data_IF_356386376707
#
_entry.id   IF_356386376707
#
_cell.length_a   1.000
_cell.length_b   1.000
_cell.length_c   1.000
_cell.angle_alpha   90.00
_cell.angle_beta   90.00
_cell.angle_gamma   90.00
#
_symmetry.space_group_name_H-M   'P 1'
#
loop_
_entity.id
_entity.type
_entity.pdbx_description
1 polymer ?
#
# COMPACT_ATOMS: atom_id res chain seq x y z
N UNK A 1 8.15 -0.23 40.66
CA UNK A 1 7.18 0.50 39.66
C UNK A 1 8.20 1.12 38.69
N UNK A 2 7.71 1.01 37.66
CA UNK A 2 8.34 1.11 36.62
C UNK A 2 9.09 2.80 36.87
N UNK A 3 10.17 3.05 36.10
CA UNK A 3 10.83 4.43 36.00
C UNK A 3 10.55 4.89 34.49
N UNK A 4 9.60 6.40 34.84
CA UNK A 4 9.11 6.89 33.75
C UNK A 4 10.34 7.17 32.84
N UNK A 5 9.82 7.94 32.09
CA UNK A 5 10.68 8.24 30.78
C UNK A 5 11.15 10.37 31.06
N UNK A 6 12.26 10.43 30.69
CA UNK A 6 12.82 12.30 30.75
C UNK A 6 12.58 12.02 29.38
N UNK A 7 12.15 13.41 29.02
CA UNK A 7 12.52 14.49 27.57
C UNK A 7 13.17 15.38 27.99
N UNK A 8 14.39 15.38 27.29
CA UNK A 8 15.09 16.98 27.28
C UNK A 8 15.32 17.58 26.04
N UNK A 9 14.35 18.35 26.02
CA UNK A 9 14.14 19.30 24.46
C UNK A 9 15.65 20.03 24.40
N UNK A 10 15.87 20.79 23.67
CA UNK A 10 16.75 21.55 23.25
C UNK A 10 16.49 22.14 22.08
N UNK A 11 16.69 23.70 21.82
CA UNK A 11 16.56 24.51 20.66
C UNK A 11 17.76 25.11 20.09
N UNK A 12 18.12 24.60 18.76
CA UNK A 12 19.40 25.02 18.17
C UNK A 12 19.36 25.63 16.75
N UNK A 13 20.05 26.44 16.41
CA UNK A 13 20.58 26.85 14.96
C UNK A 13 20.67 25.49 14.15
N UNK A 14 20.03 25.17 12.98
CA UNK A 14 20.00 24.22 12.07
C UNK A 14 21.96 23.78 12.67
N UNK A 15 22.91 24.32 11.89
CA UNK A 15 24.08 24.25 11.46
C UNK A 15 24.96 23.19 13.01
N UNK A 16 23.45 23.86 14.05
CA UNK A 16 24.10 22.92 15.25
C UNK A 16 23.01 21.53 15.44
N UNK A 17 22.27 21.46 14.75
CA UNK A 17 21.54 20.30 14.93
C UNK A 17 22.48 18.82 14.95
N UNK A 18 22.89 18.52 13.73
CA UNK A 18 23.62 17.07 13.74
C UNK A 18 24.63 16.89 15.11
N UNK A 19 25.16 17.56 15.46
CA UNK A 19 26.28 17.48 16.82
C UNK A 19 25.58 17.85 17.86
N UNK A 20 23.98 18.45 18.16
CA UNK A 20 23.85 17.99 18.84
C UNK A 20 22.65 16.77 19.37
N UNK A 21 22.52 16.47 17.80
CA UNK A 21 21.57 14.90 18.18
C UNK A 21 22.30 13.70 18.25
N UNK A 22 23.95 13.79 17.52
CA UNK A 22 25.07 12.73 17.90
C UNK A 22 25.21 12.80 19.54
N UNK A 23 25.54 13.85 20.20
CA UNK A 23 26.06 14.19 21.57
C UNK A 23 24.58 13.38 22.47
N UNK A 24 23.31 13.97 22.18
CA UNK A 24 22.12 12.73 22.44
C UNK A 24 22.06 11.98 22.55
N UNK A 25 22.54 11.27 21.50
CA UNK A 25 22.54 9.79 21.34
C UNK A 25 23.66 9.16 22.18
N UNK A 26 25.30 10.14 22.10
CA UNK A 26 25.87 9.17 22.92
C UNK A 26 25.94 9.41 24.20
N UNK A 27 25.07 10.16 24.71
CA UNK A 27 24.64 10.18 26.33
C UNK A 27 23.67 9.17 26.57
N UNK A 28 23.60 8.02 26.04
CA UNK A 28 22.42 6.91 25.60
C UNK A 28 20.43 7.44 26.01
N UNK A 29 20.54 8.45 24.43
CA UNK A 29 19.07 8.63 24.54
C UNK A 29 18.76 7.30 23.76
N UNK A 30 17.12 6.86 24.15
CA UNK A 30 16.46 6.22 23.39
C UNK A 30 15.70 6.44 22.01
N UNK A 31 15.64 7.68 21.52
CA UNK A 31 15.00 8.15 20.74
C UNK A 31 15.15 9.65 20.35
N UNK A 32 14.76 10.36 19.42
CA UNK A 32 15.09 11.58 19.05
C UNK A 32 14.24 12.05 18.12
N UNK A 33 13.31 13.55 18.15
CA UNK A 33 12.41 13.88 17.75
C UNK A 33 12.91 15.33 17.17
N UNK A 34 12.95 15.38 15.75
CA UNK A 34 13.12 17.05 15.59
C UNK A 34 12.12 17.50 15.14
N UNK A 35 12.10 19.17 14.99
CA UNK A 35 10.67 20.02 14.54
C UNK A 35 11.60 21.54 14.08
N UNK A 36 11.54 21.63 13.32
CA UNK A 36 11.35 22.86 12.82
C UNK A 36 10.58 24.24 13.58
N UNK A 37 11.13 25.11 13.74
CA UNK A 37 10.60 26.07 14.89
C UNK A 37 10.68 27.43 13.69
N UNK A 38 9.24 27.66 13.00
CA UNK A 38 9.03 29.01 12.34
C UNK A 38 9.57 30.60 12.90
N UNK A 39 10.91 30.81 12.61
CA UNK A 39 11.41 32.06 12.49
C UNK A 39 12.47 32.53 11.68
N UNK A 40 12.80 33.88 11.56
CA UNK A 40 14.57 33.94 10.82
C UNK A 40 15.41 34.54 12.15
N UNK A 41 16.48 33.75 12.34
CA UNK A 41 16.84 32.91 11.59
C UNK A 41 15.97 31.64 12.20
N UNK A 42 15.62 30.62 10.96
CA UNK A 42 15.30 29.47 11.47
C UNK A 42 15.87 28.69 12.76
N UNK A 43 15.31 27.95 13.68
CA UNK A 43 15.94 27.37 14.62
C UNK A 43 15.23 25.37 14.10
N UNK A 44 15.60 25.07 15.49
CA UNK A 44 15.02 23.49 15.30
C UNK A 44 14.90 22.73 17.16
N UNK A 45 13.77 22.21 17.13
CA UNK A 45 13.23 21.91 18.66
C UNK A 45 14.11 20.49 18.65
N UNK A 46 14.61 20.06 19.16
CA UNK A 46 15.35 18.65 19.40
C UNK A 46 14.83 17.75 20.82
N UNK A 47 14.23 17.17 20.65
CA UNK A 47 13.51 16.29 22.12
C UNK A 47 14.16 14.69 21.66
N UNK A 48 15.22 15.29 22.78
CA UNK A 48 15.70 13.60 23.26
C UNK A 48 14.93 12.83 24.28
N UNK A 49 14.41 11.58 23.97
CA UNK A 49 13.68 10.55 25.31
C UNK A 49 14.69 9.83 25.91
N UNK A 50 14.76 9.50 27.30
CA UNK A 50 15.79 8.80 27.84
C UNK A 50 15.20 8.15 29.07
N UNK A 51 15.53 7.01 29.62
CA UNK A 51 14.89 6.04 30.67
C UNK A 51 15.27 7.23 32.09
N UNK A 52 14.19 6.84 32.75
CA UNK A 52 13.85 7.58 33.80
C UNK A 52 14.98 7.17 35.00
N UNK A 53 16.11 6.62 35.05
CA UNK A 53 16.75 6.13 36.14
C UNK A 53 17.65 7.08 35.53
N UNK A 54 17.98 7.75 34.56
CA UNK A 54 19.00 9.28 34.29
C UNK A 54 19.06 9.97 35.41
N UNK A 55 20.59 10.30 35.38
CA UNK A 55 20.76 11.40 36.11
C UNK A 55 21.04 12.54 35.61
N UNK A 56 19.70 13.28 35.31
CA UNK A 56 19.14 14.41 34.37
C UNK A 56 20.25 15.55 34.39
N UNK A 57 19.91 15.79 35.43
CA UNK A 57 20.87 17.52 35.87
C UNK A 57 22.33 16.89 35.53
N UNK A 58 22.79 15.75 35.86
CA UNK A 58 24.34 15.47 35.39
C UNK A 58 24.30 15.94 33.31
N UNK A 59 23.52 15.13 32.94
CA UNK A 59 22.95 15.40 31.25
C UNK A 59 23.23 16.85 31.20
N UNK A 60 22.72 17.71 31.45
CA UNK A 60 22.27 18.79 31.32
C UNK A 60 23.70 19.80 31.38
N UNK A 61 24.77 19.38 32.51
CA UNK A 61 25.64 20.42 32.47
C UNK A 61 26.60 19.43 32.04
N UNK A 62 26.28 18.29 30.85
CA UNK A 62 27.37 17.87 29.82
C UNK A 62 27.01 18.50 28.27
N UNK A 63 25.60 18.43 28.44
CA UNK A 63 24.73 19.68 27.31
C UNK A 63 24.97 21.08 27.36
N UNK A 64 25.22 21.62 28.53
CA UNK A 64 25.72 23.04 28.15
C UNK A 64 27.11 23.37 27.67
N UNK A 65 28.22 21.97 28.14
CA UNK A 65 29.49 22.34 27.97
C UNK A 65 29.83 21.69 26.47
N UNK A 66 28.59 20.86 26.18
CA UNK A 66 29.03 20.87 24.70
C UNK A 66 28.40 21.84 23.86
N UNK A 67 27.38 22.40 24.19
CA UNK A 67 26.22 23.67 23.56
C UNK A 67 27.67 25.17 23.16
N UNK A 68 28.23 24.90 24.85
CA UNK A 68 29.47 26.00 24.67
C UNK A 68 30.74 25.66 23.62
N UNK A 69 30.82 24.42 23.35
CA UNK A 69 32.06 24.16 22.37
C UNK A 69 31.61 24.48 20.95
N UNK A 70 30.18 24.31 21.10
CA UNK A 70 29.54 24.16 19.33
C UNK A 70 29.86 25.87 19.16
N UNK A 71 29.50 26.48 20.19
CA UNK A 71 29.59 28.43 20.08
C UNK A 71 30.73 28.69 19.73
N UNK A 72 31.61 28.17 20.56
CA UNK A 72 32.86 28.39 20.35
C UNK A 72 33.94 28.15 19.20
N UNK A 73 32.96 26.87 18.18
CA UNK A 73 33.70 26.54 16.94
C UNK A 73 32.60 27.67 16.34
N UNK A 74 32.01 28.89 16.12
CA UNK A 74 31.16 29.89 15.49
C UNK A 74 29.78 29.77 15.20
N UNK A 75 29.26 28.30 15.65
CA UNK A 75 27.84 27.38 15.14
C UNK A 75 27.29 28.76 15.69
N UNK A 76 26.57 28.85 14.71
CA UNK A 76 25.00 29.70 14.81
C UNK A 76 24.07 28.99 15.19
N UNK A 77 23.35 29.75 16.95
CA UNK A 77 22.18 29.32 17.75
C UNK A 77 22.99 27.71 18.59
N UNK A 78 23.77 27.76 18.03
CA UNK A 78 24.32 26.39 19.52
C UNK A 78 23.79 26.60 20.98
N UNK A 79 23.80 27.91 21.55
CA UNK A 79 23.38 27.90 23.29
C UNK A 79 22.32 28.29 23.24
N UNK A 80 21.45 27.78 22.83
CA UNK A 80 19.54 27.43 22.90
C UNK A 80 19.34 27.17 23.96
N UNK A 81 18.33 27.10 24.45
CA UNK A 81 17.34 26.83 26.41
C UNK A 81 17.65 25.36 25.58
N UNK A 82 17.60 24.91 26.98
CA UNK A 82 17.30 23.36 27.32
C UNK A 82 16.15 23.37 28.38
N UNK A 83 15.07 22.33 27.98
CA UNK A 83 14.04 22.21 28.80
C UNK A 83 14.37 21.06 29.38
N UNK A 84 14.24 20.48 30.34
CA UNK A 84 13.53 19.26 30.91
C UNK A 84 12.03 18.65 31.44
N UNK A 85 11.63 17.58 31.12
CA UNK A 85 10.29 17.58 31.57
C UNK A 85 10.29 15.81 31.48
N UNK A 86 10.05 15.39 33.13
CA UNK A 86 9.73 14.23 33.31
C UNK A 86 8.43 13.62 33.07
N UNK A 87 8.36 12.74 32.27
CA UNK A 87 7.19 11.91 31.57
C UNK A 87 6.92 10.92 32.23
N UNK A 88 6.09 10.42 33.56
CA UNK A 88 5.29 9.68 34.06
C UNK A 88 5.25 8.02 33.45
N UNK A 89 5.55 7.15 33.84
CA UNK A 89 4.96 5.91 33.13
C UNK A 89 3.38 5.98 33.25
N UNK A 90 3.01 7.28 32.49
CA UNK A 90 1.47 7.26 31.91
C UNK A 90 0.86 6.74 31.10
N UNK A 91 -0.37 6.19 30.60
CA UNK A 91 -0.33 4.89 29.76
C UNK A 91 -0.10 5.14 28.60
N UNK A 92 0.54 5.68 28.15
CA UNK A 92 0.82 5.85 26.47
C UNK A 92 0.36 4.54 25.57
N UNK A 93 1.11 3.43 25.78
CA UNK A 93 0.44 2.13 25.02
C UNK A 93 -1.27 1.77 25.30
N UNK A 94 -2.07 2.62 26.39
CA UNK A 94 -3.49 2.73 26.49
C UNK A 94 -4.04 3.69 26.12
N UNK A 95 -3.60 5.10 26.46
CA UNK A 95 -4.66 6.40 26.21
C UNK A 95 -4.81 6.67 24.99
N UNK A 96 -3.87 6.42 23.85
CA UNK A 96 -4.52 6.01 22.38
C UNK A 96 -6.00 5.45 22.29
N UNK A 97 -5.88 4.43 22.96
CA UNK A 97 -7.66 3.51 23.21
C UNK A 97 -8.98 4.23 23.47
N UNK A 98 -8.37 5.34 24.01
CA UNK A 98 -9.59 5.91 24.95
C UNK A 98 -10.50 7.01 23.58
N UNK A 99 -9.61 7.31 22.34
CA UNK A 99 -9.83 8.29 21.44
C UNK A 99 -10.80 7.22 20.10
N UNK A 100 -10.63 6.02 20.18
CA UNK A 100 -11.31 5.28 19.60
C UNK A 100 -12.42 4.75 19.77
N UNK A 101 -13.61 5.33 19.64
CA UNK A 101 -14.75 4.92 19.94
C UNK A 101 -15.29 4.48 18.67
N UNK A 102 -17.03 3.81 19.20
CA UNK A 102 -18.04 3.39 18.08
C UNK A 102 -18.22 3.89 17.29
N UNK A 103 -18.40 4.25 16.05
CA UNK A 103 -18.13 4.67 15.62
C UNK A 103 -19.57 4.69 14.16
N UNK A 104 -20.96 4.71 13.83
CA UNK A 104 -22.09 4.70 13.47
C UNK A 104 -21.56 4.91 11.86
N UNK A 105 -21.18 3.98 10.79
CA UNK A 105 -21.83 3.79 9.76
C UNK A 105 -22.62 3.54 8.67
N UNK A 106 -22.91 4.41 7.90
CA UNK A 106 -24.03 4.11 6.85
C UNK A 106 -25.57 4.14 7.67
N UNK A 107 -26.18 3.09 7.92
CA UNK A 107 -27.70 2.47 8.75
C UNK A 107 -27.50 1.40 9.52
N UNK A 108 -26.60 0.60 8.62
CA UNK A 108 -26.55 -0.98 8.88
C UNK A 108 -24.88 -1.60 9.86
N UNK A 109 -24.61 -0.55 10.24
CA UNK A 109 -22.73 -1.21 10.45
C UNK A 109 -22.52 0.38 11.85
N UNK A 110 -21.61 -0.40 12.75
CA UNK A 110 -20.76 0.43 13.53
C UNK A 110 -19.63 -0.16 13.71
N UNK A 111 -18.58 0.33 13.73
CA UNK A 111 -16.69 0.29 13.90
C UNK A 111 -16.92 0.56 15.19
N UNK A 112 -16.51 -0.53 15.71
CA UNK A 112 -15.41 -0.64 17.26
C UNK A 112 -14.47 -1.30 17.67
N UNK A 113 -14.06 -0.56 18.37
CA UNK A 113 -12.43 -1.30 18.60
C UNK A 113 -12.93 -2.37 19.55
N UNK A 114 -11.98 -3.47 19.73
CA UNK A 114 -12.65 -4.69 20.71
C UNK A 114 -12.30 -4.65 22.14
N UNK A 115 -12.37 -3.13 22.82
CA UNK A 115 -12.21 -3.38 24.13
C UNK A 115 -13.60 -1.74 24.38
N UNK A 116 -14.46 -1.80 23.62
CA UNK A 116 -15.94 -0.99 23.37
C UNK A 116 -16.67 -2.28 23.33
N UNK A 117 -17.38 -2.55 24.75
CA UNK A 117 -18.48 -3.07 24.55
C UNK A 117 -19.89 -2.83 24.28
N UNK A 118 -20.19 -1.29 24.13
CA UNK A 118 -21.30 -0.57 23.80
C UNK A 118 -21.67 -0.17 24.91
N UNK A 119 -23.45 0.38 25.16
CA UNK A 119 -24.43 0.00 24.11
C UNK A 119 -24.34 0.03 22.59
N UNK A 120 -24.10 -0.95 21.82
CA UNK A 120 -24.26 -0.36 20.13
C UNK A 120 -26.21 -0.77 19.72
N UNK A 121 -26.63 -0.10 18.88
CA UNK A 121 -27.81 0.03 18.71
C UNK A 121 -28.40 -1.36 17.41
N UNK A 122 -29.13 -1.60 18.58
CA UNK A 122 -29.48 -3.60 17.92
C UNK A 122 -29.87 -3.63 16.14
N UNK A 123 -30.38 -2.27 15.84
CA UNK A 123 -30.40 -2.82 14.12
C UNK A 123 -29.21 -2.51 13.44
N UNK A 124 -28.04 -2.20 14.29
CA UNK A 124 -26.37 -2.10 13.21
C UNK A 124 -25.68 -3.83 13.88
N UNK A 125 -25.04 -4.57 12.70
CA UNK A 125 -24.27 -4.83 13.12
C UNK A 125 -22.67 -4.35 13.08
N UNK A 126 -21.59 -4.94 14.43
CA UNK A 126 -20.87 -4.64 14.96
C UNK A 126 -19.76 -5.18 13.99
N UNK A 127 -18.76 -3.86 13.55
CA UNK A 127 -17.72 -4.78 12.94
C UNK A 127 -17.01 -3.83 13.63
N UNK A 128 -15.74 -5.31 14.89
CA UNK A 128 -14.97 -5.20 15.29
C UNK A 128 -13.17 -5.14 14.56
N UNK A 129 -12.48 -3.94 14.86
CA UNK A 129 -11.37 -3.58 14.17
C UNK A 129 -10.16 -3.23 15.08
N UNK A 130 -9.30 -4.01 15.96
CA UNK A 130 -8.33 -3.38 16.75
C UNK A 130 -7.49 -2.71 15.61
N UNK A 131 -7.32 -1.15 15.75
CA UNK A 131 -6.65 -0.37 15.02
C UNK A 131 -5.22 -0.19 14.92
N UNK A 132 -4.83 -1.01 15.66
CA UNK A 132 -3.35 -0.90 16.15
C UNK A 132 -1.88 -0.85 15.28
N UNK A 133 -2.23 -1.43 13.85
CA UNK A 133 -1.39 -1.25 12.92
C UNK A 133 -1.40 -1.06 11.63
N UNK A 134 -2.85 -1.74 11.17
CA UNK A 134 -3.31 -1.59 9.73
C UNK A 134 -3.99 -0.49 9.25
N UNK A 135 -4.16 -0.11 7.68
CA UNK A 135 -4.96 0.41 7.39
C UNK A 135 -6.31 0.53 7.41
N UNK A 136 -7.43 1.04 7.58
CA UNK A 136 -8.93 1.41 7.76
C UNK A 136 -9.85 0.79 9.01
N UNK A 137 -9.26 2.08 9.82
CA UNK A 137 -9.53 2.07 10.88
C UNK A 137 -11.69 2.63 11.02
N UNK A 138 -11.89 2.56 10.03
CA UNK A 138 -13.52 3.15 9.54
C UNK A 138 -13.18 4.68 9.85
N UNK A 139 -12.50 5.08 10.59
CA UNK A 139 -12.84 6.66 10.81
C UNK A 139 -12.51 7.60 9.43
N UNK A 140 -11.24 7.04 8.34
CA UNK A 140 -11.17 7.98 7.33
C UNK A 140 -11.63 8.08 6.41
N UNK A 141 -12.15 9.09 5.67
CA UNK A 141 -13.37 9.37 4.79
C UNK A 141 -13.29 8.11 3.66
N UNK A 142 -12.77 8.12 3.43
CA UNK A 142 -12.77 6.74 1.97
C UNK A 142 -13.07 5.28 2.84
N UNK A 143 -12.34 4.75 3.57
CA UNK A 143 -13.38 3.63 4.35
C UNK A 143 -15.08 3.97 4.52
N UNK A 144 -15.39 4.96 5.19
CA UNK A 144 -16.68 5.45 5.72
C UNK A 144 -17.69 5.17 4.44
N UNK A 145 -16.85 6.20 3.09
CA UNK A 145 -17.71 5.73 1.60
C UNK A 145 -18.13 4.39 1.14
N UNK A 146 -16.66 3.77 1.45
CA UNK A 146 -17.17 2.45 1.14
C UNK A 146 -17.50 1.29 1.57
N UNK A 147 -17.60 1.25 2.67
CA UNK A 147 -18.90 0.70 3.93
C UNK A 147 -20.18 1.75 3.59
N UNK A 148 -20.48 2.79 3.73
CA UNK A 148 -21.81 3.32 2.78
C UNK A 148 -22.09 2.66 1.29
N UNK A 149 -20.93 2.43 0.71
CA UNK A 149 -21.16 2.24 -0.76
C UNK A 149 -21.77 0.67 -0.84
N UNK A 150 -20.97 0.03 0.11
CA UNK A 150 -20.99 -1.66 0.40
C UNK A 150 -22.46 -1.84 0.66
N UNK A 151 -22.83 -0.97 2.41
CA UNK A 151 -24.44 -1.21 2.71
C UNK A 151 -25.36 -0.69 1.20
N UNK A 152 -25.29 0.37 0.70
CA UNK A 152 -26.22 0.55 -0.55
C UNK A 152 -26.26 -0.15 -1.55
N UNK A 153 -24.95 -1.73 -1.82
CA UNK A 153 -25.44 -2.59 -2.86
C UNK A 153 -25.97 -3.76 -2.05
N UNK A 154 -26.04 -3.91 -0.74
CA UNK A 154 -26.63 -5.11 0.13
C UNK A 154 -28.07 -5.05 -0.02
N UNK A 155 -28.28 -3.88 0.29
CA UNK A 155 -29.73 -3.34 0.52
C UNK A 155 -30.66 -3.42 -0.92
N UNK A 156 -29.86 -3.34 -2.15
CA UNK A 156 -30.42 -3.34 -3.32
C UNK A 156 -29.87 -5.28 -3.78
N UNK A 157 -29.54 -5.75 -3.37
CA UNK A 157 -29.36 -7.15 -3.72
C UNK A 157 -30.42 -8.19 -3.09
N UNK A 158 -30.65 -8.86 -4.53
CA UNK A 158 -32.00 -10.08 -4.45
C UNK A 158 -31.83 -10.93 -3.29
N UNK A 159 -32.92 -10.87 -2.28
CA UNK A 159 -33.03 -12.10 -1.18
C UNK A 159 -33.08 -13.54 -1.41
N UNK A 160 -33.61 -13.71 -2.94
CA UNK A 160 -33.98 -14.97 -3.75
C UNK A 160 -32.49 -15.75 -4.27
N UNK A 161 -31.42 -14.92 -4.41
CA UNK A 161 -30.06 -15.66 -4.72
C UNK A 161 -29.18 -15.36 -3.54
N UNK A 162 -29.34 -15.61 -2.78
CA UNK A 162 -28.43 -15.95 -1.36
C UNK A 162 -28.07 -14.42 -1.02
N UNK A 163 -26.85 -14.75 -0.32
CA UNK A 163 -25.92 -13.42 -0.55
C UNK A 163 -24.77 -13.69 -2.08
N UNK A 164 -24.47 -12.34 -2.07
CA UNK A 164 -23.10 -11.88 -3.33
C UNK A 164 -22.07 -12.96 -2.45
N UNK A 165 -21.26 -13.04 -3.76
CA UNK A 165 -19.73 -13.56 -3.53
C UNK A 165 -18.73 -12.12 -3.61
N UNK A 166 -17.85 -11.58 -2.98
CA UNK A 166 -17.26 -10.22 -2.58
C UNK A 166 -15.82 -10.56 -2.85
N UNK A 167 -14.85 -9.47 -3.82
CA UNK A 167 -13.45 -9.55 -3.38
C UNK A 167 -13.39 -8.33 -2.66
N UNK A 168 -12.21 -8.03 -1.65
CA UNK A 168 -11.70 -7.11 -1.16
C UNK A 168 -9.99 -6.64 -1.44
N UNK A 169 -9.97 -5.99 -2.15
CA UNK A 169 -8.68 -5.65 -2.79
C UNK A 169 -7.57 -4.87 -1.74
N UNK A 170 -6.93 -4.95 -1.48
CA UNK A 170 -6.21 -4.00 -0.23
C UNK A 170 -6.90 -4.10 1.17
N UNK A 171 -7.15 -5.49 1.40
CA UNK A 171 -7.92 -5.54 2.25
C UNK A 171 -7.55 -5.13 3.87
N UNK A 172 -6.35 -4.84 3.78
CA UNK A 172 -6.14 -3.64 5.07
C UNK A 172 -6.14 -4.72 6.79
N UNK A 173 -7.10 -3.94 7.73
CA UNK A 173 -7.29 -4.30 9.02
C UNK A 173 -8.65 -5.08 8.53
N UNK A 174 -9.10 -5.44 7.37
CA UNK A 174 -10.03 -6.45 7.13
C UNK A 174 -11.57 -5.55 6.83
N UNK A 175 -11.46 -4.53 7.32
CA UNK A 175 -12.86 -3.48 7.60
C UNK A 175 -13.61 -4.56 6.42
N UNK A 176 -13.94 -3.74 5.31
CA UNK A 176 -14.76 -4.26 4.33
C UNK A 176 -15.03 -5.37 3.94
N UNK A 177 -13.83 -6.72 3.88
CA UNK A 177 -14.51 -7.98 4.00
C UNK A 177 -15.20 -7.92 5.48
N UNK A 178 -15.08 -7.85 6.86
CA UNK A 178 -15.69 -7.74 7.57
C UNK A 178 -17.29 -7.79 7.75
N UNK A 179 -17.17 -6.43 6.86
CA UNK A 179 -18.79 -5.53 6.85
C UNK A 179 -19.37 -6.24 6.10
N UNK A 180 -18.94 -6.76 5.00
CA UNK A 180 -19.09 -7.39 3.65
C UNK A 180 -20.21 -8.81 4.05
N UNK A 181 -19.03 -9.60 5.09
CA UNK A 181 -19.93 -11.13 5.71
C UNK A 181 -20.78 -10.73 6.77
N UNK A 182 -20.36 -8.92 7.64
CA UNK A 182 -21.72 -9.03 8.40
C UNK A 182 -23.31 -8.03 8.40
N UNK A 183 -22.99 -7.94 6.71
CA UNK A 183 -24.35 -7.78 5.75
C UNK A 183 -24.58 -8.92 4.75
N UNK A 184 -24.27 -9.78 4.96
CA UNK A 184 -24.80 -11.24 4.53
C UNK A 184 -24.27 -11.54 3.06
N UNK A 185 -23.08 -11.39 2.68
CA UNK A 185 -22.37 -11.87 1.48
C UNK A 185 -22.25 -13.12 2.11
N UNK A 186 -22.59 -14.32 0.92
CA UNK A 186 -22.45 -15.86 1.22
C UNK A 186 -20.88 -15.97 0.73
N UNK A 187 -19.90 -15.45 0.41
CA UNK A 187 -18.31 -15.69 0.57
C UNK A 187 -17.35 -14.52 0.28
N UNK A 188 -16.53 -14.26 0.91
CA UNK A 188 -15.88 -12.66 1.09
C UNK A 188 -14.26 -13.50 0.62
N UNK A 189 -13.87 -13.12 -0.48
CA UNK A 189 -12.36 -13.39 -0.83
C UNK A 189 -11.35 -11.60 -0.72
N UNK A 190 -10.33 -11.98 0.16
CA UNK A 190 -9.58 -10.97 0.32
C UNK A 190 -8.00 -10.88 0.61
N UNK A 191 -7.82 -9.75 -0.23
CA UNK A 191 -6.56 -9.75 -0.63
C UNK A 191 -5.03 -8.72 -0.26
N UNK A 192 -4.46 -8.88 0.17
CA UNK A 192 -3.15 -7.87 0.52
C UNK A 192 -1.79 -7.89 0.00
N UNK A 193 -1.05 -7.20 -0.55
CA UNK A 193 0.29 -7.73 -1.02
C UNK A 193 1.38 -7.47 0.50
N UNK A 194 0.75 -7.28 1.86
CA UNK A 194 1.77 -6.86 3.03
C UNK A 194 1.08 -7.87 3.76
N UNK A 195 2.01 -8.85 4.09
CA UNK A 195 1.60 -9.72 5.19
C UNK A 195 1.21 -9.07 6.58
N UNK A 196 1.63 -8.08 7.00
CA UNK A 196 1.42 -7.27 8.33
C UNK A 196 -0.25 -7.55 8.15
N UNK A 197 -0.61 -6.37 7.08
CA UNK A 197 -2.15 -6.36 6.43
C UNK A 197 -3.04 -7.86 6.46
N UNK A 198 -2.54 -8.97 5.77
CA UNK A 198 -2.94 -9.87 5.84
C UNK A 198 -2.89 -10.78 7.70
N UNK A 199 -1.91 -10.64 7.96
CA UNK A 199 -1.96 -10.55 9.59
C UNK A 199 -3.14 -9.74 10.54
N UNK A 200 -3.36 -9.12 10.17
CA UNK A 200 -4.27 -7.84 11.16
C UNK A 200 -5.43 -8.24 10.69
N UNK A 201 -6.08 -8.16 9.00
CA UNK A 201 -7.14 -8.81 8.80
C UNK A 201 -7.82 -9.97 8.96
N UNK A 202 -6.75 -10.89 9.40
CA UNK A 202 -6.81 -12.73 9.73
C UNK A 202 -7.27 -12.54 11.60
N UNK A 203 -6.67 -11.22 12.59
CA UNK A 203 -7.32 -11.03 13.53
C UNK A 203 -7.92 -10.57 13.90
N UNK A 204 -8.90 -9.72 12.96
CA UNK A 204 -9.65 -8.72 13.18
C UNK A 204 -11.42 -9.57 12.56
N UNK A 205 -11.10 -10.27 12.24
CA UNK A 205 -12.08 -11.50 11.06
C UNK A 205 -12.44 -12.37 12.55
N UNK A 206 -11.21 -12.51 13.54
CA UNK A 206 -11.37 -13.63 15.16
C UNK A 206 -11.91 -13.04 16.02
N UNK A 207 -12.53 -11.01 15.81
CA UNK A 207 -13.29 -10.69 16.79
C UNK A 207 -14.50 -10.38 16.18
N UNK A 208 -15.20 -10.57 15.18
CA UNK A 208 -16.67 -10.43 14.78
C UNK A 208 -16.75 -12.14 14.64
N UNK A 209 -18.17 -12.38 15.07
CA UNK A 209 -18.96 -13.64 14.32
C UNK A 209 -19.22 -13.79 13.10
N UNK A 210 -19.27 -14.91 12.69
CA UNK A 210 -20.05 -14.84 11.39
C UNK A 210 -18.70 -14.67 9.96
N UNK A 211 -17.97 -14.50 10.60
CA UNK A 211 -16.85 -13.97 9.55
C UNK A 211 -16.04 -15.22 8.81
N UNK A 212 -16.66 -16.54 9.59
CA UNK A 212 -15.94 -17.48 8.78
C UNK A 212 -15.61 -17.93 7.47
N UNK A 213 -16.70 -17.40 6.40
CA UNK A 213 -16.75 -17.02 5.31
C UNK A 213 -15.83 -16.73 4.21
N UNK A 214 -15.12 -15.46 4.92
CA UNK A 214 -14.27 -14.92 4.58
C UNK A 214 -12.51 -15.20 4.31
N UNK A 215 -12.21 -15.69 2.92
CA UNK A 215 -10.57 -16.00 2.90
C UNK A 215 -9.54 -15.19 2.78
N UNK A 216 -8.66 -14.78 3.86
CA UNK A 216 -7.40 -13.62 3.30
C UNK A 216 -6.14 -14.53 2.60
N UNK A 217 -6.25 -13.79 1.38
CA UNK A 217 -5.09 -14.87 0.78
C UNK A 217 -3.60 -13.52 0.83
N UNK A 218 -2.66 -14.10 0.82
CA UNK A 218 -1.07 -13.00 0.95
C UNK A 218 -0.74 -12.78 -0.56
N UNK A 219 -0.70 -11.85 -1.44
CA UNK A 219 -0.79 -11.24 -2.57
C UNK A 219 -1.55 -10.42 -3.50
N UNK A 220 -0.75 -10.20 -4.38
CA UNK A 220 -1.85 -9.26 -5.38
C UNK A 220 -3.23 -9.74 -5.81
N UNK A 221 -3.79 -9.47 -7.10
CA UNK A 221 -4.64 -10.04 -7.63
C UNK A 221 -4.57 -11.72 -8.24
N UNK A 222 -3.30 -11.86 -8.43
CA UNK A 222 -2.60 -13.10 -9.10
C UNK A 222 -2.61 -14.01 -8.03
N UNK A 223 -2.60 -14.07 -6.64
CA UNK A 223 -2.97 -14.60 -6.27
C UNK A 223 -4.33 -15.29 -5.83
N UNK A 224 -5.59 -15.22 -6.67
CA UNK A 224 -6.48 -15.53 -6.96
C UNK A 224 -6.63 -17.09 -7.83
N UNK A 225 -5.61 -16.88 -8.59
CA UNK A 225 -5.59 -17.93 -9.98
C UNK A 225 -6.05 -17.85 -10.19
N UNK A 226 -7.00 -19.30 -10.24
CA UNK A 226 -8.31 -19.18 -11.16
C UNK A 226 -9.89 -18.94 -10.87
N UNK A 227 -9.55 -18.59 -9.62
CA UNK A 227 -10.68 -18.33 -9.45
C UNK A 227 -12.14 -17.41 -10.03
N UNK A 228 -12.90 -17.99 -9.26
CA UNK A 228 -14.41 -17.37 -10.18
C UNK A 228 -14.67 -15.93 -10.36
N UNK A 229 -15.82 -15.83 -10.96
CA UNK A 229 -16.39 -13.84 -11.33
C UNK A 229 -17.29 -13.69 -9.68
N UNK A 230 -17.05 -12.53 -9.22
CA UNK A 230 -17.38 -11.68 -8.31
C UNK A 230 -18.35 -11.00 -8.28
N UNK A 231 -19.82 -11.05 -7.70
CA UNK A 231 -21.40 -10.15 -8.04
C UNK A 231 -20.47 -8.57 -7.17
N UNK A 232 -19.29 -8.15 -6.37
CA UNK A 232 -19.28 -7.23 -5.91
C UNK A 232 -17.47 -7.34 -5.80
N UNK A 233 -16.86 -6.55 -6.29
CA UNK A 233 -15.10 -6.01 -5.60
C UNK A 233 -15.32 -4.67 -4.64
N UNK A 234 -14.49 -4.73 -4.00
CA UNK A 234 -14.23 -3.78 -3.02
C UNK A 234 -12.60 -3.58 -3.71
N UNK A 235 -12.47 -2.10 -3.31
CA UNK A 235 -10.85 -1.38 -3.85
C UNK A 235 -10.65 0.40 -2.92
N UNK A 236 -10.21 0.44 -1.74
CA UNK A 236 -9.91 1.40 -1.38
C UNK A 236 -8.41 1.23 -1.15
N UNK A 237 -7.89 1.84 -2.78
CA UNK A 237 -6.30 1.99 -3.10
C UNK A 237 -6.53 3.59 -3.60
N UNK A 238 -4.87 3.83 -3.71
CA UNK A 238 -4.55 5.38 -4.08
C UNK A 238 -4.66 5.13 -5.77
N UNK A 239 -4.81 6.24 -6.55
CA UNK A 239 -5.01 6.26 -7.72
C UNK A 239 -3.95 5.93 -8.35
N UNK A 240 -2.66 5.73 -8.32
CA UNK A 240 -2.02 5.12 -8.79
C UNK A 240 -1.61 3.64 -8.85
N UNK A 241 -2.06 3.12 -7.72
CA UNK A 241 -2.39 1.46 -7.78
C UNK A 241 -3.82 0.88 -8.37
N UNK A 242 -4.64 2.04 -7.90
CA UNK A 242 -6.10 1.62 -8.60
C UNK A 242 -6.15 1.69 -10.00
N UNK A 243 -5.61 2.90 -10.98
CA UNK A 243 -6.01 2.79 -12.24
C UNK A 243 -5.09 1.95 -13.13
N UNK A 244 -4.30 1.21 -12.99
CA UNK A 244 -3.62 0.05 -13.91
C UNK A 244 -5.03 -1.25 -13.55
N UNK A 245 -5.28 -1.32 -12.37
CA UNK A 245 -6.00 -2.71 -12.31
C UNK A 245 -7.38 -2.13 -12.70
N UNK A 246 -8.13 -1.30 -13.05
CA UNK A 246 -9.45 -1.25 -13.28
C UNK A 246 -9.80 -2.06 -14.35
N UNK A 247 -9.03 -2.80 -15.37
CA UNK A 247 -9.30 -3.48 -16.56
C UNK A 247 -9.08 -4.71 -16.03
N UNK A 248 -8.45 -4.88 -14.97
CA UNK A 248 -8.49 -6.35 -14.43
C UNK A 248 -9.55 -7.26 -13.58
N UNK A 249 -9.51 -5.50 -13.08
CA UNK A 249 -10.93 -5.85 -11.54
C UNK A 249 -12.53 -6.03 -12.51
N UNK A 250 -12.44 -5.44 -13.72
CA UNK A 250 -13.59 -5.05 -14.48
C UNK A 250 -14.07 -6.74 -15.30
N UNK A 251 -12.37 -8.02 -15.33
CA UNK A 251 -12.76 -8.95 -16.27
C UNK A 251 -13.28 -9.67 -14.90
N UNK A 252 -12.87 -9.65 -13.65
CA UNK A 252 -13.26 -10.38 -12.61
C UNK A 252 -15.05 -10.61 -11.79
N UNK A 253 -15.78 -9.40 -12.74
CA UNK A 253 -17.05 -9.28 -12.68
C UNK A 253 -17.73 -10.13 -12.74
N UNK A 254 -18.65 -10.17 -12.31
CA UNK A 254 -20.02 -11.13 -12.73
C UNK A 254 -20.93 -10.39 -13.78
N UNK A 255 -21.86 -10.89 -14.32
CA UNK A 255 -22.82 -10.04 -15.15
C UNK A 255 -23.03 -9.49 -14.47
N UNK A 256 -23.71 -7.60 -14.92
CA UNK A 256 -23.73 -6.68 -13.70
C UNK A 256 -23.30 -6.44 -12.48
N UNK A 257 -22.49 -6.84 -11.81
CA UNK A 257 -21.76 -6.80 -10.89
C UNK A 257 -20.94 -5.83 -11.03
N UNK A 258 -20.93 -5.35 -9.55
CA UNK A 258 -19.83 -4.11 -9.29
C UNK A 258 -18.66 -3.92 -8.74
N UNK A 259 -17.97 -2.72 -8.72
CA UNK A 259 -16.80 -2.34 -8.55
C UNK A 259 -16.89 -1.28 -7.45
N UNK A 260 -16.79 -1.06 -6.26
CA UNK A 260 -16.87 0.47 -5.25
C UNK A 260 -15.21 0.42 -5.02
N UNK A 261 -14.97 1.49 -5.32
CA UNK A 261 -13.58 2.32 -5.02
C UNK A 261 -13.96 3.53 -4.70
N UNK A 262 -12.13 3.53 -3.42
CA UNK A 262 -12.27 5.04 -2.63
C UNK A 262 -10.60 4.86 -3.04
N UNK A 263 -9.72 5.93 -2.20
CA UNK A 263 -8.16 5.89 -1.76
C UNK A 263 -8.30 6.94 -2.80
N UNK A 264 -8.84 7.84 -3.66
CA UNK A 264 -8.92 8.64 -4.46
C UNK A 264 -8.86 10.17 -4.02
N UNK A 265 -7.66 10.99 -4.35
CA UNK A 265 -7.95 12.27 -3.87
C UNK A 265 -9.38 13.29 -5.28
N UNK A 266 -9.68 14.00 -4.40
CA UNK A 266 -10.78 14.36 -5.38
C UNK A 266 -10.50 15.20 -6.65
N UNK A 267 -8.97 16.08 -6.46
CA UNK A 267 -8.08 16.19 -8.08
C UNK A 267 -8.16 14.96 -8.82
N UNK A 268 -8.31 14.04 -8.67
CA UNK A 268 -7.52 12.79 -9.61
C UNK A 268 -9.26 11.82 -9.81
N UNK A 269 -10.09 12.59 -9.62
CA UNK A 269 -11.78 12.43 -10.26
C UNK A 269 -11.20 12.07 -11.96
N UNK A 270 -10.69 13.32 -12.75
CA UNK A 270 -10.37 13.26 -13.88
C UNK A 270 -9.74 12.19 -14.52
N UNK A 271 -8.51 11.59 -13.41
CA UNK A 271 -7.40 10.62 -13.98
C UNK A 271 -8.43 9.10 -13.68
N UNK A 272 -9.37 9.20 -12.71
CA UNK A 272 -9.56 7.80 -12.47
C UNK A 272 -11.05 7.77 -13.85
N UNK A 273 -11.94 8.62 -13.85
CA UNK A 273 -12.90 8.85 -15.11
C UNK A 273 -12.20 9.05 -16.16
N UNK A 274 -11.32 8.95 -16.61
CA UNK A 274 -10.49 8.67 -18.21
C UNK A 274 -10.50 7.15 -17.97
N UNK A 275 -10.00 6.77 -16.86
CA UNK A 275 -9.72 4.80 -17.06
C UNK A 275 -10.55 4.08 -16.83
N UNK A 276 -12.05 4.73 -16.15
CA UNK A 276 -13.05 4.05 -16.22
C UNK A 276 -13.94 4.00 -17.49
N UNK A 277 -13.99 5.26 -18.31
CA UNK A 277 -14.34 5.43 -19.90
C UNK A 277 -13.35 4.74 -20.72
N UNK A 278 -12.27 4.29 -20.69
CA UNK A 278 -11.23 3.51 -21.58
C UNK A 278 -11.73 1.85 -21.22
N UNK A 279 -12.57 1.31 -20.51
CA UNK A 279 -12.56 -0.04 -20.14
C UNK A 279 -14.02 -0.14 -20.10
N UNK A 280 -14.77 -1.07 -20.32
CA UNK A 280 -16.30 -1.59 -20.35
C UNK A 280 -17.21 -1.36 -18.94
N UNK A 281 -16.73 -0.26 -18.79
CA UNK A 281 -17.49 0.15 -17.40
C UNK A 281 -17.82 1.28 -17.25
N UNK A 282 -18.85 1.35 -16.48
CA UNK A 282 -19.60 2.98 -15.99
C UNK A 282 -19.87 3.11 -14.79
N UNK A 283 -19.70 4.31 -14.07
CA UNK A 283 -19.76 5.28 -13.25
C UNK A 283 -21.73 4.99 -12.58
N UNK A 284 -22.48 4.71 -11.88
CA UNK A 284 -23.61 4.05 -11.80
C UNK A 284 -23.81 5.28 -10.28
N UNK A 285 -22.79 5.83 -8.94
CA UNK A 285 -22.78 6.36 -8.29
C UNK A 285 -21.37 6.77 -7.82
N UNK A 286 -21.44 8.22 -7.12
CA UNK A 286 -20.18 9.02 -6.72
C UNK A 286 -20.88 9.91 -5.26
N UNK A 287 -19.62 9.26 -4.06
CA UNK A 287 -19.57 10.20 -3.09
C UNK A 287 -18.26 10.57 -3.40
N UNK A 288 -18.78 12.19 -2.46
CA UNK A 288 -17.23 13.09 -1.99
C UNK A 288 -17.44 13.42 -0.77
N UNK A 289 -16.42 12.86 0.61
CA UNK A 289 -16.35 13.28 1.75
C UNK A 289 -14.93 13.81 1.90
N UNK A 290 -14.39 14.95 2.88
CA UNK A 290 -13.34 15.31 3.19
C UNK A 290 -12.25 15.27 2.30
N UNK A 291 -12.21 15.58 0.94
CA UNK A 291 -12.03 16.29 -0.42
C UNK A 291 -11.19 14.60 -0.62
N UNK A 292 -11.88 13.49 -0.39
CA UNK A 292 -11.78 12.15 -1.13
C UNK A 292 -12.88 11.34 -1.64
N UNK A 293 -12.46 11.31 -2.86
CA UNK A 293 -14.21 10.36 -4.17
C UNK A 293 -14.03 9.10 -3.43
N UNK A 294 -15.12 8.44 -4.06
CA UNK A 294 -15.94 7.15 -4.01
C UNK A 294 -16.49 6.61 -4.97
N UNK A 295 -16.55 6.03 -5.79
CA UNK A 295 -17.07 5.41 -6.48
C UNK A 295 -17.57 4.38 -7.06
N UNK A 296 -19.11 4.13 -7.34
CA UNK A 296 -19.81 3.03 -7.70
C UNK A 296 -19.53 2.99 -9.54
N UNK A 297 -19.20 1.87 -9.42
CA UNK A 297 -18.94 1.48 -11.33
C UNK A 297 -19.58 0.03 -11.29
N UNK A 298 -20.39 0.11 -12.12
CA UNK A 298 -20.98 -1.34 -12.76
C UNK A 298 -20.45 -1.98 -14.21
N UNK A 299 -20.00 -3.11 -14.49
CA UNK A 299 -19.84 -3.65 -15.77
C UNK A 299 -20.97 -3.27 -17.21
N UNK A 300 -20.49 -2.55 -17.88
CA UNK A 300 -21.38 -3.01 -18.87
C UNK A 300 -21.70 -3.98 -19.98
N UNK A 301 -20.29 -5.12 -19.54
CA UNK A 301 -20.71 -6.01 -20.37
C UNK A 301 -21.98 -7.08 -20.17
N UNK A 302 -22.60 -7.27 -21.10
CA UNK A 302 -23.48 -8.33 -20.75
C UNK A 302 -22.78 -9.22 -22.10
N UNK A 303 -22.06 -10.38 -21.23
CA UNK A 303 -21.33 -11.53 -21.64
C UNK A 303 -22.10 -12.40 -22.45
N UNK A 304 -21.94 -11.91 -23.59
CA UNK A 304 -22.45 -13.12 -24.63
C UNK A 304 -21.25 -14.23 -24.79
N UNK A 305 -21.61 -15.37 -24.44
CA UNK A 305 -21.30 -16.40 -23.66
C UNK A 305 -19.94 -16.79 -24.41
N UNK A 306 -19.84 -16.42 -25.91
CA UNK A 306 -19.13 -17.27 -26.84
C UNK A 306 -17.04 -16.82 -26.76
N UNK A 307 -16.91 -15.70 -26.55
CA UNK A 307 -15.42 -15.05 -26.39
C UNK A 307 -14.70 -15.20 -25.58
N UNK A 308 -14.70 -15.63 -24.40
CA UNK A 308 -13.60 -15.96 -23.06
C UNK A 308 -14.07 -17.10 -22.29
N UNK A 309 -13.98 -18.09 -22.78
CA UNK A 309 -14.39 -19.59 -22.36
C UNK A 309 -12.76 -19.99 -21.74
N UNK A 310 -12.70 -19.52 -20.20
CA UNK A 310 -12.49 -20.47 -19.12
C UNK A 310 -13.16 -21.88 -19.18
N UNK A 311 -12.47 -23.20 -19.45
CA UNK A 311 -13.09 -24.36 -19.58
C UNK A 311 -14.82 -24.54 -19.23
N UNK A 312 -15.81 -25.09 -19.86
CA UNK A 312 -16.98 -24.75 -19.69
C UNK A 312 -17.26 -26.44 -18.73
N UNK A 313 -17.66 -25.56 -17.55
CA UNK A 313 -18.63 -25.66 -16.54
C UNK A 313 -19.44 -24.45 -16.44
N UNK A 314 -20.49 -25.20 -16.22
CA UNK A 314 -21.79 -23.90 -15.53
C UNK A 314 -21.18 -23.52 -14.39
N UNK A 315 -21.61 -21.72 -14.23
CA UNK A 315 -21.02 -20.81 -12.72
C UNK A 315 -21.16 -21.68 -11.54
N UNK A 316 -20.04 -22.52 -11.37
CA UNK A 316 -20.76 -23.19 -9.67
C UNK A 316 -20.61 -22.80 -8.84
N UNK A 317 -20.76 -22.09 -8.13
CA UNK A 317 -20.95 -21.09 -7.24
C UNK A 317 -20.19 -21.93 -5.82
N UNK A 318 -20.12 -22.88 -6.05
CA UNK A 318 -19.22 -23.85 -5.14
C UNK A 318 -17.92 -24.12 -5.47
N UNK A 319 -17.39 -23.93 -6.38
CA UNK A 319 -16.10 -24.07 -7.48
C UNK A 319 -15.08 -23.22 -7.11
N UNK A 320 -15.45 -22.06 -6.48
CA UNK A 320 -13.44 -20.87 -6.77
C UNK A 320 -13.25 -21.85 -5.70
N UNK A 321 -11.93 -22.35 -6.68
CA UNK A 321 -11.03 -23.29 -6.28
C UNK A 321 -9.75 -22.01 -5.69
N UNK A 322 -9.86 -22.41 -4.62
CA UNK A 322 -8.23 -21.46 -3.68
C UNK A 322 -7.45 -21.93 -3.62
N UNK A 323 -6.10 -22.36 -4.38
CA UNK A 323 -5.47 -22.76 -4.20
C UNK A 323 -4.35 -21.40 -2.80
N UNK A 324 -4.15 -22.61 -2.06
CA UNK A 324 -2.78 -21.68 -0.98
C UNK A 324 -1.70 -22.41 -1.48
N UNK A 325 -0.64 -21.94 -0.64
CA UNK A 325 1.14 -22.41 -1.30
C UNK A 325 1.12 -23.99 -0.23
N UNK A 326 0.48 -23.62 0.24
CA UNK A 326 1.04 -25.10 1.26
C UNK A 326 -0.04 -26.10 1.37
N UNK A 327 -0.71 -26.44 0.25
CA UNK A 327 -0.59 -27.80 -0.79
C UNK A 327 -2.48 -28.78 0.06
N UNK A 328 -2.96 -28.45 0.38
CA UNK A 328 -4.24 -28.85 0.82
C UNK A 328 -5.36 -27.99 0.95
N UNK A 329 -6.66 -28.25 0.29
CA UNK A 329 -7.76 -27.83 0.38
C UNK A 329 -8.55 -29.21 0.42
N UNK A 330 -9.20 -29.57 1.45
CA UNK A 330 -10.66 -30.82 1.30
C UNK A 330 -12.24 -30.03 1.35
N UNK A 331 -12.96 -30.60 -0.02
CA UNK A 331 -14.18 -30.07 -0.04
C UNK A 331 -14.97 -30.34 1.05
N UNK A 332 -15.84 -29.60 1.57
CA UNK A 332 -17.05 -30.00 2.38
C UNK A 332 -17.94 -30.16 1.79
N UNK A 333 -18.55 -32.09 1.73
CA UNK A 333 -19.80 -32.44 1.11
C UNK A 333 -20.66 -32.42 2.07
N UNK A 334 -21.75 -32.22 1.95
CA UNK A 334 -23.24 -32.09 3.12
C UNK A 334 -23.49 -33.51 4.00
N UNK A 335 -23.01 -34.56 3.20
CA UNK A 335 -22.56 -35.86 3.66
C UNK A 335 -21.65 -36.04 4.65
N UNK A 336 -20.61 -35.24 5.09
CA UNK A 336 -19.87 -35.33 6.45
C UNK A 336 -19.19 -36.56 6.38
N UNK A 337 -18.64 -37.65 5.50
CA UNK A 337 -17.41 -39.18 5.66
C UNK A 337 -16.37 -39.03 5.12
N UNK A 338 -15.56 -38.92 5.67
CA UNK A 338 -14.15 -38.86 5.40
C UNK A 338 -13.74 -40.35 4.82
N UNK A 339 -13.28 -40.18 3.58
CA UNK A 339 -12.34 -41.53 3.23
C UNK A 339 -11.04 -40.93 2.69
N UNK A 340 -9.93 -41.53 2.47
CA UNK A 340 -8.84 -41.23 2.31
C UNK A 340 -8.33 -42.30 1.24
N UNK A 341 -8.19 -41.74 0.22
CA UNK A 341 -7.83 -41.73 -1.24
C UNK A 341 -6.47 -42.04 -1.59
N UNK A 342 -5.93 -43.17 -1.78
CA UNK A 342 -4.20 -43.66 -1.43
C UNK A 342 -3.91 -42.78 -3.26
N UNK A 343 -2.54 -41.85 -3.21
CA UNK A 343 -2.33 -42.25 -4.61
C UNK A 343 -2.26 -43.02 -5.04
N UNK A 344 -2.16 -43.50 -6.36
CA UNK A 344 -1.97 -44.40 -7.37
C UNK A 344 -0.33 -44.41 -7.68
N UNK A 345 0.45 -45.56 -7.26
CA UNK A 345 1.73 -45.61 -7.63
C UNK A 345 2.20 -45.75 -9.09
N UNK A 346 2.49 -44.64 -9.66
CA UNK A 346 3.37 -44.95 -10.70
C UNK A 346 4.79 -46.09 -10.99
N UNK A 347 4.75 -46.95 -10.89
CA UNK A 347 5.47 -47.98 -10.93
C UNK A 347 6.86 -47.72 -12.28
N UNK A 348 7.67 -47.76 -11.90
CA UNK A 348 8.61 -47.24 -13.34
C UNK A 348 10.49 -46.58 -12.80
N UNK A 349 11.18 -47.52 -13.43
CA UNK A 349 12.62 -47.03 -12.51
C UNK A 349 13.23 -46.85 -11.67
N UNK A 350 14.69 -47.11 -11.86
CA UNK A 350 15.15 -47.13 -10.71
C UNK A 350 16.33 -46.08 -9.72
N UNK A 351 16.97 -45.78 -8.83
CA UNK A 351 17.58 -45.32 -8.52
C UNK A 351 19.15 -45.49 -8.81
N UNK A 352 20.25 -44.80 -10.12
CA UNK A 352 21.20 -44.61 -8.38
C UNK A 352 22.16 -42.88 -9.05
N UNK A 353 22.54 -42.82 -7.60
CA UNK A 353 23.87 -42.06 -8.05
C UNK A 353 24.65 -42.24 -8.15
N UNK A 354 25.72 -42.54 -9.02
CA UNK A 354 27.53 -42.56 -8.84
C UNK A 354 28.32 -42.61 -10.02
N UNK A 355 29.56 -41.55 -9.59
CA UNK A 355 30.85 -41.85 -10.12
C UNK A 355 31.36 -41.96 -11.84
N UNK A 356 31.89 -41.07 -12.66
CA UNK A 356 32.85 -41.49 -12.73
C UNK A 356 33.42 -42.21 -13.79
N UNK A 357 34.22 -41.55 -14.89
CA UNK A 357 34.93 -42.23 -15.70
C UNK A 357 34.69 -42.66 -17.06
N UNK A 358 35.39 -42.46 -18.34
CA UNK A 358 35.44 -42.77 -19.74
C UNK A 358 35.47 -41.97 -20.70
N UNK A 359 36.47 -42.65 -21.33
CA UNK A 359 38.13 -42.02 -22.14
C UNK A 359 38.41 -42.77 -23.48
N UNK A 360 38.58 -42.01 -24.46
CA UNK A 360 38.69 -40.95 -25.26
C UNK A 360 38.08 -40.99 -26.11
N UNK A 361 37.55 -39.55 -27.14
CA UNK A 361 38.45 -38.41 -27.60
C UNK A 361 38.05 -38.07 -29.06
N UNK A 362 38.46 -37.24 -29.56
CA UNK A 362 39.68 -35.86 -29.48
C UNK A 362 38.99 -34.92 -29.60
N UNK A 363 40.23 -33.66 -29.00
CA UNK A 363 39.93 -32.31 -28.96
C UNK A 363 39.81 -31.44 -30.36
N UNK A 364 39.66 -29.98 -30.55
CA UNK A 364 40.28 -28.55 -30.13
C UNK A 364 39.12 -27.45 -29.74
N UNK A 365 39.37 -27.02 -28.83
CA UNK A 365 38.74 -25.65 -28.92
C UNK A 365 38.87 -24.46 -30.00
N UNK A 366 38.15 -23.60 -30.40
CA UNK A 366 37.80 -22.64 -29.58
C UNK A 366 38.56 -21.16 -29.37
N UNK A 367 37.87 -20.17 -30.43
CA UNK A 367 38.46 -18.71 -30.52
C UNK A 367 38.34 -17.51 -29.18
N UNK A 368 39.52 -16.98 -29.25
CA UNK A 368 39.43 -15.67 -28.64
C UNK A 368 39.49 -14.25 -29.18
N UNK A 369 39.10 -13.31 -28.06
CA UNK A 369 39.30 -11.80 -28.77
C UNK A 369 40.50 -11.59 -30.02
N UNK A 370 40.06 -10.90 -31.22
CA UNK A 370 40.40 -9.20 -31.40
C UNK A 370 41.59 -9.28 -32.11
N UNK A 371 42.50 -8.65 -32.70
CA UNK A 371 41.96 -6.87 -32.37
C UNK A 371 42.24 -6.26 -34.42
N UNK A 372 42.25 -4.67 -34.80
CA UNK A 372 42.76 -3.69 -34.81
C UNK A 372 42.53 -3.76 -36.32
N UNK A 373 42.51 -2.60 -36.63
CA UNK A 373 42.23 -1.68 -38.02
C UNK A 373 43.38 -1.73 -39.36
N UNK A 374 43.19 -1.86 -40.33
CA UNK A 374 43.75 -1.54 -41.46
C UNK A 374 43.23 -1.04 -42.92
N UNK A 375 43.40 -0.06 -43.62
CA UNK A 375 42.85 0.85 -44.75
C UNK A 375 43.52 0.60 -45.67
N UNK A 376 42.80 0.83 -47.07
CA UNK A 376 43.45 1.72 -48.27
C UNK A 376 42.77 1.46 -49.70
N UNK A 377 41.78 2.18 -50.21
CA UNK A 377 42.00 2.83 -51.57
C UNK A 377 41.50 1.54 -52.72
N UNK A 378 40.91 2.25 -53.77
CA UNK A 378 40.07 1.43 -54.65
C UNK A 378 38.94 2.33 -55.34
N UNK A 379 39.17 3.07 -56.73
CA UNK A 379 38.99 4.08 -57.75
C UNK A 379 37.37 4.31 -58.01
N UNK A 380 36.37 4.79 -58.63
CA UNK A 380 34.89 4.91 -59.30
C UNK A 380 35.02 4.77 -60.95
N UNK A 381 34.22 5.46 -61.55
CA UNK A 381 33.44 6.76 -61.41
C UNK A 381 32.11 6.88 -62.02
N UNK A 382 31.27 8.25 -61.64
CA UNK A 382 30.40 8.38 -62.73
C UNK A 382 29.00 8.00 -61.99
N UNK A 383 27.72 8.70 -61.96
CA UNK A 383 27.50 10.22 -62.48
C UNK A 383 25.40 9.77 -62.69
N UNK A 384 24.96 10.40 -62.69
CA UNK A 384 24.29 12.06 -62.99
C UNK A 384 23.21 12.84 -62.58
N UNK A 385 22.52 13.70 -62.55
CA UNK A 385 22.63 14.99 -62.28
C UNK A 385 21.69 15.92 -62.12
N UNK A 386 21.95 17.26 -61.69
CA UNK A 386 20.68 18.58 -61.91
C UNK A 386 19.29 18.43 -61.35
N UNK A 387 18.76 19.31 -60.60
CA UNK A 387 19.46 20.95 -60.07
C UNK A 387 18.45 21.97 -60.50
N UNK A 388 17.81 22.44 -58.82
CA UNK A 388 17.84 23.85 -58.56
C UNK A 388 15.73 24.23 -59.12
N UNK A 389 15.42 25.66 -58.64
CA UNK A 389 15.72 26.48 -57.79
C UNK A 389 14.17 27.07 -57.01
N UNK A 390 14.34 27.90 -55.52
CA UNK A 390 13.92 28.82 -55.67
C UNK A 390 12.25 29.73 -54.75
N UNK A 391 12.45 30.79 -53.91
CA UNK A 391 11.97 31.54 -53.20
C UNK A 391 12.68 32.70 -53.28
N UNK A 392 11.94 34.10 -52.62
CA UNK A 392 10.91 34.26 -51.64
C UNK A 392 10.12 35.50 -51.31
N UNK A 393 9.88 35.80 -50.51
CA UNK A 393 9.42 37.74 -50.16
C UNK A 393 7.88 37.33 -49.81
N UNK A 394 7.37 38.36 -48.75
CA UNK A 394 7.88 39.15 -47.58
C UNK A 394 7.02 39.78 -46.80
N UNK A 395 7.16 41.00 -46.02
CA UNK A 395 6.23 41.21 -44.43
C UNK A 395 5.80 42.70 -44.86
N UNK A 396 5.28 43.29 -43.98
CA UNK A 396 4.92 43.04 -42.15
C UNK A 396 3.41 43.56 -41.99
N UNK A 397 2.76 44.36 -40.92
CA UNK A 397 3.35 44.10 -39.64
C UNK A 397 2.22 44.52 -38.49
N UNK A 398 2.46 44.31 -36.97
CA UNK A 398 1.51 44.77 -35.71
C UNK A 398 2.27 44.54 -34.67
N UNK A 399 2.00 45.35 -33.22
CA UNK A 399 2.58 45.11 -32.00
C UNK A 399 1.41 46.22 -31.17
N UNK A 400 1.90 46.27 -29.38
CA UNK A 400 2.78 45.36 -29.26
C UNK A 400 1.56 44.68 -28.03
N UNK A 401 3.09 44.05 -27.19
CA UNK A 401 2.69 43.90 -25.88
C UNK A 401 4.28 43.88 -24.96
N UNK A 402 4.17 43.91 -23.40
CA UNK A 402 5.08 45.08 -22.88
C UNK A 402 5.73 43.94 -21.93
N UNK A 403 6.88 44.26 -22.12
CA UNK A 403 7.63 43.91 -21.13
C UNK A 403 7.56 43.51 -19.36
N UNK A 404 7.73 42.68 -18.70
CA UNK A 404 10.01 42.37 -18.78
C UNK A 404 9.83 41.18 -17.54
N UNK A 405 11.16 41.22 -17.03
CA UNK A 405 11.74 39.80 -17.42
C UNK A 405 11.86 39.01 -16.31
N UNK A 406 11.64 37.59 -16.72
CA UNK A 406 12.55 36.66 -15.22
C UNK A 406 14.10 36.75 -15.35
N UNK A 407 14.24 36.23 -14.32
CA UNK A 407 15.48 35.27 -14.13
C UNK A 407 15.49 33.87 -13.47
N UNK A 408 16.54 33.07 -14.38
CA UNK A 408 16.80 31.45 -13.75
C UNK A 408 18.03 31.15 -13.37
N UNK A 409 17.74 30.37 -11.92
CA UNK A 409 18.81 29.16 -12.05
C UNK A 409 18.59 27.99 -11.31
N UNK A 410 19.56 27.42 -11.70
CA UNK A 410 19.72 25.98 -11.70
C UNK A 410 20.33 25.23 -10.29
N UNK A 411 19.41 24.52 -9.95
CA UNK A 411 20.24 23.19 -8.96
C UNK A 411 19.02 22.21 -9.85
N UNK A 412 20.37 20.88 -10.14
CA UNK A 412 21.16 19.97 -9.44
C UNK A 412 21.00 19.09 -8.67
N UNK A 413 20.17 18.12 -8.87
CA UNK A 413 20.05 17.17 -7.50
C UNK A 413 21.01 16.33 -7.11
N UNK A 414 20.85 15.62 -6.17
CA UNK A 414 22.02 14.63 -5.39
C UNK A 414 20.94 13.31 -4.91
N UNK A 415 21.19 12.13 -4.79
CA UNK A 415 20.32 11.24 -4.50
C UNK A 415 20.28 10.72 -3.01
N UNK A 416 19.16 10.77 -2.33
CA UNK A 416 18.99 9.87 -0.97
C UNK A 416 19.57 8.79 -1.11
N UNK A 417 20.71 8.77 0.05
CA UNK A 417 21.24 7.45 0.20
C UNK A 417 20.76 6.87 1.83
N UNK A 418 20.02 6.05 1.58
CA UNK A 418 19.21 5.04 2.57
C UNK A 418 20.51 4.02 3.18
N UNK A 419 21.07 4.57 4.66
CA UNK A 419 21.97 3.33 5.23
C UNK A 419 21.16 2.29 5.44
N UNK A 420 21.64 1.31 5.86
CA UNK A 420 21.01 -0.07 6.24
C UNK A 420 21.34 -0.30 7.76
N UNK A 421 20.62 -0.14 8.60
CA UNK A 421 20.68 -0.38 10.04
C UNK A 421 21.27 -2.23 10.27
N UNK A 422 22.27 -2.56 10.55
CA UNK A 422 22.85 -3.94 10.52
C UNK A 422 22.76 -4.52 11.70
N UNK A 423 21.86 -5.77 12.10
CA UNK A 423 21.41 -6.36 13.14
C UNK A 423 22.54 -7.35 14.11
N UNK A 424 22.42 -6.65 15.00
CA UNK A 424 23.08 -7.43 16.69
C UNK A 424 22.81 -8.50 16.49
N UNK A 425 23.64 -9.64 16.90
CA UNK A 425 23.28 -10.81 17.61
C UNK A 425 23.25 -10.98 18.57
#
# INVERSE_FOLDING_TARGET
MGNGYVEVSVVAGSEAEEGLCDFLFSECALGLVTEDLPGEPSGMRIRASFAGSLRVGALVERLKRFQASLGALGLPGAEGPIEVLEIPVEDWGRNWKKHFKPLPVGRHLVVAPPWEDGPFPENRRVVRIDPAMAFGTGHHATTRMCLEALEAFMDGWPEDQGGPVVLDVGTGTGILAIAAASLGAARVVAVDTDPQACDAARKNLALTAGTSRVHVLQGGIEALGAAGRFDLVLANLDTRTLCPLLTILSRLLAPGGRLIVSGIPIEDEPTVTAAVHSSPLRTVDRRVADDWLCLTIRSIVDLDETQDVLPHEAADRSRAVLTDCDGAVRLHDEAGGVQDAKLPVVEGAEEPGRLLQGMRGPTVRGPHTAPVKGSSLGDGPAGIGAGWPSSPRAFPPGWPGRTGPGSSCTSEGRPCTLYRVAGVA
#
